data_IF_585744093699
#
_entry.id   IF_585744093699
#
_cell.length_a   1.000
_cell.length_b   1.000
_cell.length_c   1.000
_cell.angle_alpha   90.00
_cell.angle_beta   90.00
_cell.angle_gamma   90.00
#
_symmetry.space_group_name_H-M   'P 1'
#
loop_
_entity.id
_entity.type
_entity.pdbx_description
1 polymer ?
#
# COMPACT_ATOMS: atom_id res chain seq x y z
N UNK A 1 41.91 -18.25 -0.16
CA UNK A 1 40.51 -17.51 -0.72
C UNK A 1 39.09 -17.90 -0.16
N UNK A 2 39.29 -18.54 1.20
CA UNK A 2 38.58 -18.73 2.05
C UNK A 2 38.04 -17.34 2.88
N UNK A 3 38.84 -16.05 3.42
CA UNK A 3 38.47 -14.91 3.63
C UNK A 3 37.88 -14.06 2.72
N UNK A 4 38.33 -14.34 1.36
CA UNK A 4 37.41 -13.51 0.18
C UNK A 4 36.26 -13.74 -0.18
N UNK A 5 35.79 -14.84 0.25
CA UNK A 5 34.99 -15.24 -0.41
C UNK A 5 33.72 -15.24 1.16
N UNK A 6 34.46 -15.27 2.36
CA UNK A 6 33.51 -15.13 3.51
C UNK A 6 32.90 -13.22 3.43
N UNK A 7 34.10 -12.44 2.92
CA UNK A 7 34.11 -11.07 2.73
C UNK A 7 33.09 -10.81 1.54
N UNK A 8 32.46 -11.47 0.56
CA UNK A 8 31.61 -11.53 -0.81
C UNK A 8 30.50 -11.68 0.33
N UNK A 9 30.46 -12.97 0.90
CA UNK A 9 29.15 -12.95 1.34
C UNK A 9 28.78 -12.17 2.42
N UNK A 10 29.41 -11.59 3.11
CA UNK A 10 28.81 -10.69 4.12
C UNK A 10 28.52 -9.28 3.58
N UNK A 11 28.73 -8.89 2.33
CA UNK A 11 28.57 -7.74 1.80
C UNK A 11 27.50 -8.01 1.17
N UNK A 12 27.18 -9.29 0.30
CA UNK A 12 25.99 -9.64 -0.21
C UNK A 12 24.55 -9.80 0.96
N UNK A 13 24.98 -9.93 1.89
CA UNK A 13 24.16 -9.87 3.56
C UNK A 13 23.67 -8.44 3.80
N UNK A 14 24.81 -7.48 3.32
CA UNK A 14 24.44 -6.19 3.75
C UNK A 14 23.25 -5.42 3.17
N UNK A 15 23.59 -5.87 2.08
CA UNK A 15 22.27 -5.26 0.00
C UNK A 15 21.28 -5.76 0.81
N UNK A 16 20.97 -7.09 1.32
CA UNK A 16 19.49 -7.49 1.39
C UNK A 16 18.83 -6.81 2.45
N UNK A 17 19.93 -6.28 3.57
CA UNK A 17 18.88 -5.43 4.70
C UNK A 17 18.46 -4.00 4.16
N UNK A 18 18.91 -3.28 2.88
CA UNK A 18 18.51 -2.54 2.46
C UNK A 18 17.04 -2.10 1.92
N UNK A 19 16.45 -3.54 1.45
CA UNK A 19 15.22 -3.55 0.95
C UNK A 19 14.15 -3.82 1.42
N UNK A 20 13.98 -3.45 3.36
CA UNK A 20 12.97 -4.23 4.28
C UNK A 20 12.15 -3.04 4.08
N UNK A 21 12.04 -1.95 3.62
CA UNK A 21 10.89 -0.59 3.89
C UNK A 21 9.46 -0.34 3.01
N UNK A 22 9.53 -1.46 2.29
CA UNK A 22 8.54 -1.44 1.33
C UNK A 22 7.66 -2.34 1.63
N UNK A 23 6.04 -2.00 2.28
CA UNK A 23 4.67 -2.21 2.68
C UNK A 23 3.61 -2.40 1.88
N UNK A 24 3.00 -3.29 1.41
CA UNK A 24 2.07 -3.02 0.39
C UNK A 24 0.53 -2.97 1.32
N UNK A 25 -0.69 -2.25 1.92
CA UNK A 25 -1.71 -2.58 2.75
C UNK A 25 -2.46 -2.59 1.33
N UNK A 26 -3.82 -3.76 1.87
CA UNK A 26 -5.29 -3.77 1.04
C UNK A 26 -6.24 -3.87 1.90
N UNK A 27 -7.01 -2.59 1.81
CA UNK A 27 -8.81 -2.11 2.26
C UNK A 27 -9.20 -3.04 1.42
N UNK A 28 -10.35 -3.60 1.62
CA UNK A 28 -11.67 -3.83 1.37
C UNK A 28 -12.89 -3.66 1.84
N UNK A 29 -13.78 -3.17 0.92
CA UNK A 29 -14.79 -2.46 1.68
C UNK A 29 -16.45 -2.65 0.97
N UNK A 30 -17.41 -3.82 0.94
CA UNK A 30 -18.45 -4.06 0.44
C UNK A 30 -19.56 -3.51 1.65
N UNK A 31 -20.65 -3.01 0.75
CA UNK A 31 -22.35 -2.51 1.27
C UNK A 31 -23.24 -3.59 0.16
N UNK A 32 -24.30 -2.85 0.58
CA UNK A 32 -25.48 -3.76 -0.87
C UNK A 32 -25.61 -2.76 -2.22
N UNK A 33 -24.41 -2.00 -2.22
CA UNK A 33 -24.69 -1.04 -3.43
C UNK A 33 -23.26 -1.09 -3.90
N UNK A 34 -22.09 -0.98 -3.24
CA UNK A 34 -21.00 -0.21 -3.37
C UNK A 34 -20.14 -1.84 -2.94
N UNK A 35 -18.74 -1.46 -3.73
CA UNK A 35 -17.68 -2.28 -3.64
C UNK A 35 -16.35 -1.32 -3.89
N UNK A 36 -15.57 -1.37 -3.12
CA UNK A 36 -14.58 -0.44 -2.58
C UNK A 36 -13.09 -1.05 -2.31
N UNK A 37 -12.09 -1.15 -3.42
CA UNK A 37 -10.81 -1.63 -3.11
C UNK A 37 -9.80 -0.75 -2.78
N UNK A 38 -9.11 -0.43 -1.99
CA UNK A 38 -7.87 0.62 -1.59
C UNK A 38 -6.63 -0.35 -1.95
N UNK A 39 -5.69 0.36 -2.15
CA UNK A 39 -4.19 -0.53 -1.95
C UNK A 39 -3.18 0.70 -1.60
N UNK A 40 -2.15 0.90 -0.44
CA UNK A 40 -1.21 1.18 -0.03
C UNK A 40 -0.08 1.09 -0.47
N UNK A 41 0.82 1.72 -1.09
CA UNK A 41 2.10 1.15 -1.26
C UNK A 41 3.14 2.20 0.01
N UNK A 42 3.56 1.58 0.57
CA UNK A 42 4.21 2.66 1.48
C UNK A 42 5.78 2.07 1.14
N UNK A 43 6.38 2.99 0.59
CA UNK A 43 7.99 3.03 0.63
C UNK A 43 8.95 3.86 2.28
N UNK A 44 9.52 3.18 2.67
CA UNK A 44 10.25 3.31 3.91
C UNK A 44 10.92 4.79 3.93
N UNK A 45 10.73 5.74 3.01
CA UNK A 45 11.24 6.92 3.07
C UNK A 45 9.87 8.14 3.10
N UNK A 46 9.09 7.82 3.83
CA UNK A 46 7.50 8.70 4.25
C UNK A 46 6.69 8.63 3.16
N UNK A 47 7.21 8.13 1.83
CA UNK A 47 6.27 8.29 0.88
C UNK A 47 5.15 6.92 0.52
N UNK A 48 3.90 7.21 0.67
CA UNK A 48 3.12 6.63 0.30
C UNK A 48 2.26 6.75 -1.02
N UNK A 49 1.69 5.86 -2.14
CA UNK A 49 1.11 6.23 -3.01
C UNK A 49 -0.18 4.90 -3.00
N UNK A 50 -1.12 5.42 -3.39
CA UNK A 50 -2.51 4.27 -2.88
C UNK A 50 -3.19 4.70 -4.58
N UNK A 51 -3.87 3.26 -4.70
CA UNK A 51 -4.73 3.37 -5.84
C UNK A 51 -6.33 2.76 -4.98
N UNK A 52 -7.28 3.83 -5.64
CA UNK A 52 -8.67 3.47 -5.14
C UNK A 52 -9.45 3.15 -6.49
N UNK A 53 -10.22 2.16 -5.95
CA UNK A 53 -11.03 1.50 -7.26
C UNK A 53 -12.82 1.39 -6.33
N UNK A 54 -13.88 2.37 -6.56
CA UNK A 54 -15.12 2.33 -6.32
C UNK A 54 -16.21 1.64 -7.91
N UNK A 55 -16.22 0.43 -6.85
CA UNK A 55 -17.59 0.14 -8.48
C UNK A 55 -18.71 -0.19 -7.82
N UNK A 56 -19.43 0.57 -8.12
CA UNK A 56 -20.91 0.39 -7.79
C UNK A 56 -21.56 -1.29 -8.28
N UNK A 57 -22.33 -1.91 -7.28
CA UNK A 57 -22.65 -3.54 -7.73
C UNK A 57 -24.20 -3.61 -7.51
N UNK A 58 -24.98 -2.09 -7.03
CA UNK A 58 -26.28 -2.72 -7.02
C UNK A 58 -27.36 -2.49 -8.32
N UNK A 59 -27.92 -3.56 -8.35
CA UNK A 59 -29.24 -4.01 -8.86
C UNK A 59 -29.71 -2.69 -10.00
N UNK A 60 -29.98 -1.61 -9.02
CA UNK A 60 -30.76 -0.72 -9.66
C UNK A 60 -29.42 0.27 -10.31
N UNK A 61 -30.31 1.68 -11.38
CA UNK A 61 -29.27 2.42 -11.82
C UNK A 61 -28.34 2.88 -11.12
N UNK A 62 -26.94 2.87 -11.72
CA UNK A 62 -25.97 4.38 -10.96
C UNK A 62 -26.38 5.15 -10.04
N UNK A 63 -26.23 5.90 -9.42
CA UNK A 63 -27.03 7.34 -9.08
C UNK A 63 -25.97 8.31 -9.68
N UNK A 64 -26.70 9.29 -9.91
CA UNK A 64 -26.02 10.51 -10.77
C UNK A 64 -25.45 11.60 -10.15
N UNK A 65 -25.55 11.11 -8.41
CA UNK A 65 -24.72 12.29 -7.52
C UNK A 65 -24.19 11.23 -6.42
N UNK A 66 -23.28 11.36 -5.96
CA UNK A 66 -22.27 10.57 -5.36
C UNK A 66 -21.77 11.62 -4.31
N UNK A 67 -22.18 11.38 -3.25
CA UNK A 67 -21.62 12.56 -2.00
C UNK A 67 -20.47 11.79 -1.32
N UNK A 68 -19.16 12.53 -1.66
CA UNK A 68 -18.09 11.83 -1.11
C UNK A 68 -17.36 13.13 -0.25
N UNK A 69 -17.45 12.67 1.09
CA UNK A 69 -16.57 12.85 2.61
C UNK A 69 -15.02 12.54 2.43
N UNK A 70 -14.34 13.26 1.73
CA UNK A 70 -12.92 13.25 2.17
C UNK A 70 -12.41 13.66 3.75
N UNK A 71 -11.45 12.78 4.22
CA UNK A 71 -11.07 13.44 5.47
C UNK A 71 -9.83 13.31 5.65
N UNK A 72 -9.37 14.34 5.81
CA UNK A 72 -7.48 14.36 5.83
C UNK A 72 -7.32 13.79 7.31
N UNK A 73 -6.13 12.71 7.56
CA UNK A 73 -5.60 12.38 8.86
C UNK A 73 -3.98 12.16 8.28
N UNK A 74 -3.82 13.27 9.69
CA UNK A 74 -2.21 13.34 10.18
C UNK A 74 -1.83 12.29 10.33
N UNK A 75 -1.65 11.30 10.19
CA UNK A 75 -0.46 9.91 10.90
C UNK A 75 0.94 10.51 11.64
N UNK A 76 0.82 10.71 13.08
CA UNK A 76 1.98 11.06 13.65
C UNK A 76 2.96 9.99 14.00
N UNK A 77 3.89 9.71 12.82
CA UNK A 77 4.53 8.57 13.51
C UNK A 77 5.47 8.82 14.54
N UNK A 78 5.40 7.82 15.55
CA UNK A 78 5.57 8.40 17.06
C UNK A 78 6.99 7.60 16.78
#
# INVERSE_FOLDING_TARGET
>A
MKLKISALLCYVFLILVACSGQQTYHFQGESENWNVDYTINSTGDNSESGDITIKYIGENETPKEINSSSGSSSGNAS
#
